data_IF_658463483161
#
_entry.id   IF_658463483161
#
_cell.length_a   1.000
_cell.length_b   1.000
_cell.length_c   1.000
_cell.angle_alpha   90.00
_cell.angle_beta   90.00
_cell.angle_gamma   90.00
#
_symmetry.space_group_name_H-M   'P 1'
#
loop_
_entity.id
_entity.type
_entity.pdbx_description
1 polymer ?
#
# COMPACT_ATOMS: atom_id res chain seq x y z
N UNK A 1 -4.28 -4.91 -12.49
CA UNK A 1 -3.73 -5.42 -11.72
C UNK A 1 -3.00 -4.19 -11.04
N UNK A 2 -3.17 -4.54 -9.57
CA UNK A 2 -2.61 -3.26 -9.13
C UNK A 2 -1.61 -4.58 -7.79
N UNK A 3 -0.79 -3.52 -7.10
CA UNK A 3 -0.38 -4.00 -6.26
C UNK A 3 0.43 -2.86 -5.31
N UNK A 4 -0.18 -3.04 -3.92
CA UNK A 4 0.46 -2.31 -2.78
C UNK A 4 1.39 -3.03 -1.84
N UNK A 5 2.21 -2.24 -1.79
CA UNK A 5 3.42 -2.53 -0.80
C UNK A 5 3.80 -1.54 0.65
N UNK A 6 3.67 -2.02 1.36
CA UNK A 6 3.46 -1.62 2.71
C UNK A 6 5.01 -1.88 3.05
N UNK A 7 6.04 -0.94 3.80
CA UNK A 7 6.65 -0.90 4.64
C UNK A 7 6.64 -0.33 5.75
N UNK A 8 6.96 -0.77 6.94
CA UNK A 8 6.66 -0.13 8.07
C UNK A 8 8.31 -0.42 9.25
N UNK A 9 8.60 0.60 10.18
CA UNK A 9 9.45 0.44 11.23
C UNK A 9 8.65 -0.51 12.16
N UNK A 10 7.50 -0.61 12.23
CA UNK A 10 6.36 -1.04 13.33
C UNK A 10 6.80 -2.82 13.16
N UNK A 11 7.21 -3.12 14.02
CA UNK A 11 6.63 -4.83 14.43
C UNK A 11 5.43 -5.49 14.69
N UNK A 12 5.03 -5.78 13.65
CA UNK A 12 3.70 -6.50 13.80
C UNK A 12 3.47 -8.17 14.37
N UNK A 13 2.93 -8.63 15.03
CA UNK A 13 2.57 -10.50 14.98
C UNK A 13 2.00 -10.79 13.44
N UNK A 14 2.31 -11.90 13.48
CA UNK A 14 1.79 -12.69 11.72
C UNK A 14 0.18 -12.43 11.74
N UNK A 15 -0.24 -12.54 12.64
CA UNK A 15 -1.98 -12.00 12.76
C UNK A 15 -2.26 -10.64 12.24
N UNK A 16 -1.57 -9.84 12.69
CA UNK A 16 -2.01 -8.31 12.02
C UNK A 16 -1.11 -7.99 11.09
N UNK A 17 0.06 -8.69 10.30
CA UNK A 17 0.85 -8.69 8.97
C UNK A 17 -0.27 -9.28 8.09
N UNK A 18 -1.23 -10.23 8.43
CA UNK A 18 -1.64 -10.84 7.17
C UNK A 18 -3.18 -10.15 7.61
N UNK A 19 -3.77 -9.77 8.26
CA UNK A 19 -4.79 -8.47 8.53
C UNK A 19 -4.25 -7.45 7.61
N UNK A 20 -3.66 -6.32 8.10
CA UNK A 20 -2.97 -5.76 7.09
C UNK A 20 -3.26 -5.79 5.45
N UNK A 21 -2.11 -6.89 5.60
CA UNK A 21 -2.37 -6.97 3.58
C UNK A 21 -4.05 -7.30 3.39
N UNK A 22 -4.85 -8.26 4.00
CA UNK A 22 -6.03 -8.08 3.57
C UNK A 22 -6.77 -6.59 3.42
N UNK A 23 -6.85 -5.91 4.35
CA UNK A 23 -7.23 -4.60 5.13
C UNK A 23 -7.00 -3.67 3.39
N UNK A 24 -5.39 -3.44 3.55
CA UNK A 24 -4.97 -3.24 2.04
C UNK A 24 -5.24 -3.41 0.71
N UNK A 25 -5.53 -4.83 0.71
CA UNK A 25 -5.83 -5.35 -0.30
C UNK A 25 -7.61 -5.16 -1.05
N UNK A 26 -8.59 -4.94 0.46
CA UNK A 26 -9.88 -4.43 0.26
C UNK A 26 -9.99 -3.05 -0.38
N UNK A 27 -9.25 -2.16 0.28
CA UNK A 27 -9.11 -0.80 -0.02
C UNK A 27 -9.16 -0.41 -1.55
N UNK A 28 -7.85 -1.23 -1.78
CA UNK A 28 -7.49 -1.11 -3.09
C UNK A 28 -8.29 -1.38 -4.00
N UNK A 29 -8.93 -2.83 -3.48
CA UNK A 29 -10.17 -3.49 -4.86
C UNK A 29 -11.19 -2.23 -5.01
N UNK A 30 -11.92 -1.64 -3.97
CA UNK A 30 -13.07 -0.90 -3.66
C UNK A 30 -12.47 0.57 -4.66
N UNK A 31 -11.17 1.11 -4.10
CA UNK A 31 -11.47 2.51 -4.64
C UNK A 31 -10.83 2.78 -6.02
N UNK A 32 -10.08 1.43 -6.69
CA UNK A 32 -9.53 0.94 -7.96
C UNK A 32 -11.13 0.56 -8.41
N UNK A 33 -11.79 0.33 -8.30
CA UNK A 33 -12.77 -1.12 -8.54
C UNK A 33 -12.23 -2.05 -9.26
N UNK A 34 -11.36 -2.76 -8.82
CA UNK A 34 -10.80 -3.91 -9.43
C UNK A 34 -10.69 -4.93 -8.90
N UNK A 35 -10.92 -5.97 -9.19
CA UNK A 35 -10.99 -7.66 -8.32
C UNK A 35 -9.94 -7.38 -6.75
N UNK A 36 -10.64 -8.04 -5.94
CA UNK A 36 -9.01 -8.06 -4.70
C UNK A 36 -8.85 -9.66 -5.28
N UNK A 37 -9.53 -10.77 -5.72
CA UNK A 37 -8.80 -11.82 -6.54
C UNK A 37 -7.19 -11.74 -7.21
N UNK A 38 -7.28 -10.37 -7.50
CA UNK A 38 -5.91 -9.68 -8.76
C UNK A 38 -5.20 -8.93 -8.20
N UNK A 39 -5.50 -8.39 -6.88
CA UNK A 39 -4.87 -7.52 -6.32
C UNK A 39 -3.55 -7.85 -5.18
N UNK A 40 -2.31 -7.86 -5.26
CA UNK A 40 -1.61 -8.30 -4.41
C UNK A 40 -1.09 -6.94 -3.65
N UNK A 41 -1.01 -7.69 -2.45
CA UNK A 41 -0.22 -6.72 -1.29
C UNK A 41 0.88 -7.40 -0.34
N UNK A 42 2.06 -6.71 -0.36
CA UNK A 42 3.06 -7.05 0.30
C UNK A 42 3.20 -6.34 1.90
N UNK A 43 3.57 -7.12 3.08
CA UNK A 43 3.63 -6.54 4.38
C UNK A 43 4.93 -6.64 4.94
N UNK A 44 5.96 -5.65 5.08
CA UNK A 44 7.26 -5.27 5.59
C UNK A 44 7.43 -4.98 6.68
N UNK A 45 7.37 -5.72 7.82
CA UNK A 45 7.28 -4.84 9.22
C UNK A 45 8.92 -5.07 9.93
N UNK A 46 9.08 -4.32 11.04
CA UNK A 46 10.18 -4.39 11.58
C UNK A 46 11.74 -3.94 10.58
N UNK A 47 11.33 -2.92 9.98
CA UNK A 47 12.23 -2.38 9.03
C UNK A 47 13.09 -1.19 9.47
N UNK A 48 13.72 -0.48 9.21
CA UNK A 48 14.67 0.60 9.76
C UNK A 48 13.70 2.10 8.89
N UNK A 49 13.06 2.54 9.27
CA UNK A 49 12.15 3.71 8.70
C UNK A 49 12.92 5.15 9.70
N UNK A 50 13.47 5.77 8.76
CA UNK A 50 13.43 7.82 9.93
C UNK A 50 12.73 8.02 8.98
N UNK A 51 12.35 9.38 9.43
CA UNK A 51 11.02 10.10 9.31
C UNK A 51 11.90 11.59 9.54
N UNK A 52 12.65 12.14 8.43
CA UNK A 52 14.15 13.27 8.67
C UNK A 52 15.05 12.15 10.03
N UNK A 53 15.39 12.87 11.45
CA UNK A 53 16.29 11.87 12.00
C UNK A 53 15.30 11.52 12.78
N UNK A 54 14.22 10.91 13.07
CA UNK A 54 13.46 10.86 14.06
C UNK A 54 13.37 8.98 13.50
N UNK A 55 13.89 8.40 14.09
CA UNK A 55 13.78 6.54 14.26
C UNK A 55 12.88 5.84 15.11
N UNK A 56 12.62 6.59 16.17
CA UNK A 56 12.26 5.94 17.27
C UNK A 56 10.36 5.96 17.13
N UNK A 57 9.42 6.90 16.27
CA UNK A 57 8.62 6.81 16.32
C UNK A 57 8.06 6.13 14.54
N UNK A 58 6.57 5.29 14.67
CA UNK A 58 6.53 4.52 14.12
C UNK A 58 6.44 5.23 12.51
N UNK A 59 6.49 4.27 11.44
CA UNK A 59 6.96 4.96 10.33
C UNK A 59 6.02 3.93 8.86
N UNK A 60 5.43 4.07 8.07
CA UNK A 60 5.63 3.82 7.05
C UNK A 60 5.79 4.54 5.78
N UNK A 61 5.78 3.61 4.97
CA UNK A 61 5.96 4.01 3.04
C UNK A 61 4.67 2.88 2.15
N UNK A 62 3.95 3.18 1.64
CA UNK A 62 3.36 2.58 0.55
C UNK A 62 3.60 3.03 -1.02
N UNK A 63 3.75 1.79 -1.65
CA UNK A 63 3.74 2.39 -2.67
C UNK A 63 2.55 1.40 -3.33
N UNK A 64 1.67 2.06 -4.30
CA UNK A 64 1.12 1.52 -5.12
C UNK A 64 1.04 1.62 -6.52
N UNK A 65 0.86 0.19 -7.06
CA UNK A 65 1.07 0.04 -8.58
C UNK A 65 0.18 -0.08 -9.46
N UNK A 66 -0.23 0.54 -10.65
CA UNK A 66 -1.63 -0.03 -11.03
C UNK A 66 -1.40 0.44 -12.21
N UNK A 67 -1.88 -0.75 -13.16
CA UNK A 67 -2.67 0.11 -14.89
C UNK A 67 -3.99 0.63 -14.86
N UNK A 68 -3.61 1.63 -14.60
CA UNK A 68 -4.70 2.79 -14.80
C UNK A 68 -5.84 3.15 -13.16
N UNK A 69 -6.67 3.82 -13.42
CA UNK A 69 -7.61 4.39 -12.15
C UNK A 69 -6.87 5.12 -11.33
N UNK A 70 -5.47 5.72 -11.53
CA UNK A 70 -4.52 6.70 -10.10
C UNK A 70 -5.54 7.90 -10.45
N UNK A 71 -6.68 8.21 -10.70
CA UNK A 71 -6.85 9.63 -10.75
C UNK A 71 -6.48 10.36 -9.85
N UNK A 72 -6.12 12.07 -10.08
CA UNK A 72 -6.24 12.32 -8.35
C UNK A 72 -6.97 12.32 -7.34
N UNK A 73 -8.82 12.30 -7.99
CA UNK A 73 -9.52 11.97 -6.90
C UNK A 73 -9.38 10.42 -6.39
N UNK A 74 -9.15 9.34 -6.49
CA UNK A 74 -8.79 8.02 -6.33
C UNK A 74 -7.41 8.13 -5.56
N UNK A 75 -6.46 8.80 -5.63
CA UNK A 75 -5.30 9.17 -4.99
C UNK A 75 -5.56 9.57 -3.55
N UNK A 76 -6.59 10.74 -3.98
CA UNK A 76 -6.88 11.20 -2.75
C UNK A 76 -7.70 10.36 -1.35
N UNK A 77 -8.82 9.30 -1.93
CA UNK A 77 -9.33 8.65 -1.33
C UNK A 77 -8.15 7.47 -0.63
N UNK A 78 -7.64 6.84 -1.50
CA UNK A 78 -6.85 5.73 -1.30
C UNK A 78 -5.67 6.16 0.00
N UNK A 79 -5.23 7.58 0.10
CA UNK A 79 -4.56 8.44 0.80
C UNK A 79 -5.26 8.37 2.12
N UNK A 80 -6.29 8.92 2.17
CA UNK A 80 -7.13 9.20 3.33
C UNK A 80 -7.45 7.39 3.97
N UNK A 81 -7.70 6.60 3.17
CA UNK A 81 -8.31 5.26 3.61
C UNK A 81 -6.70 4.93 4.14
N UNK A 82 -5.35 4.83 3.59
CA UNK A 82 -4.33 3.93 4.19
C UNK A 82 -3.67 4.66 5.48
N UNK A 83 -4.20 6.00 6.05
CA UNK A 83 -3.94 6.59 7.12
C UNK A 83 -4.63 6.03 7.78
N UNK A 84 -5.76 6.04 7.85
CA UNK A 84 -6.89 5.74 8.77
C UNK A 84 -6.65 3.96 8.96
N UNK A 85 -6.07 3.08 8.26
CA UNK A 85 -5.94 1.86 8.49
C UNK A 85 -4.53 2.68 9.44
N UNK A 86 -3.87 2.62 8.83
CA UNK A 86 -2.36 2.41 9.63
C UNK A 86 -2.69 2.74 11.12
N UNK A 87 -3.41 4.25 11.02
CA UNK A 87 -3.58 4.99 12.87
C UNK A 87 -3.78 3.90 13.31
N UNK A 88 -4.96 2.71 13.31
CA UNK A 88 -4.95 2.06 14.11
C UNK A 88 -4.42 0.91 14.35
N UNK A 89 -3.16 0.65 13.77
CA UNK A 89 -1.87 0.32 14.17
C UNK A 89 -0.92 1.03 14.87
N UNK A 90 -0.84 2.30 15.00
CA UNK A 90 0.02 3.14 15.95
C UNK A 90 0.69 3.51 14.95
N UNK A 91 0.40 4.09 13.83
CA UNK A 91 1.35 4.67 13.23
C UNK A 91 1.07 6.21 12.43
N UNK A 92 1.29 7.29 12.71
CA UNK A 92 0.78 8.68 12.35
C UNK A 92 1.19 8.89 11.43
N UNK A 93 -0.30 9.60 10.61
CA UNK A 93 -0.52 10.05 9.27
C UNK A 93 0.93 10.49 9.03
N UNK A 94 1.17 11.33 9.80
CA UNK A 94 2.22 12.27 9.56
C UNK A 94 3.30 11.76 9.46
N UNK A 95 3.85 10.59 9.60
CA UNK A 95 4.72 9.85 9.30
C UNK A 95 4.78 8.66 8.44
N UNK A 96 3.68 8.94 7.42
CA UNK A 96 3.68 8.02 6.25
C UNK A 96 3.24 8.74 4.62
N UNK A 97 4.11 8.13 4.28
CA UNK A 97 4.08 8.60 2.54
C UNK A 97 3.20 7.12 1.63
N UNK A 98 3.07 8.06 0.92
CA UNK A 98 1.94 7.22 -0.24
C UNK A 98 2.38 7.43 -1.87
N UNK A 99 3.19 6.72 -2.32
CA UNK A 99 3.72 6.86 -3.85
C UNK A 99 2.53 6.35 -4.34
N UNK A 100 2.47 6.39 -5.84
CA UNK A 100 1.52 6.23 -6.83
C UNK A 100 1.96 5.86 -8.11
N UNK A 101 2.20 4.98 -8.98
CA UNK A 101 2.67 4.39 -9.66
C UNK A 101 1.66 4.32 -10.89
N UNK A 102 1.17 5.16 -11.87
CA UNK A 102 0.30 4.24 -12.82
C UNK A 102 1.09 3.68 -13.99
N UNK A 103 1.16 2.90 -14.26
CA UNK A 103 1.52 1.70 -14.76
C UNK A 103 0.98 1.59 -16.47
N UNK A 104 1.85 1.26 -17.39
CA UNK A 104 1.12 0.43 -19.02
C UNK A 104 1.29 -0.73 -18.88
N UNK A 105 0.12 -1.52 -19.42
CA UNK A 105 -0.08 -3.17 -19.83
C UNK A 105 1.49 -3.86 -19.88
N UNK A 106 1.98 -2.91 -21.20
CA UNK A 106 3.17 -3.48 -21.30
C UNK A 106 4.76 -3.49 -20.22
N UNK A 107 4.43 -2.70 -19.51
CA UNK A 107 5.14 -2.74 -18.35
C UNK A 107 4.86 -3.36 -16.76
N UNK A 108 3.75 -4.46 -16.59
CA UNK A 108 3.11 -5.20 -15.99
C UNK A 108 2.99 -6.55 -16.40
N UNK A 109 4.01 -7.33 -15.58
CA UNK A 109 3.40 -8.96 -16.10
C UNK A 109 2.90 -9.59 -14.95
N UNK A 110 2.16 -10.61 -15.86
CA UNK A 110 1.60 -11.58 -15.19
C UNK A 110 1.94 -12.81 -15.89
N UNK A 111 1.74 -13.78 -14.84
CA UNK A 111 1.95 -15.39 -15.95
C UNK A 111 2.73 -15.53 -17.26
N UNK A 112 3.49 -15.39 -17.33
CA UNK A 112 5.18 -14.98 -18.03
C UNK A 112 4.83 -14.32 -19.26
N UNK A 113 3.63 -13.42 -18.84
CA UNK A 113 3.23 -12.29 -20.29
C UNK A 113 3.12 -11.43 -19.40
N UNK A 114 3.08 -10.07 -20.26
CA UNK A 114 3.08 -8.62 -19.80
C UNK A 114 1.34 -8.36 -20.29
N UNK A 115 0.53 -7.65 -20.00
CA UNK A 115 -0.75 -6.97 -20.10
C UNK A 115 -0.62 -5.92 -21.93
N UNK A 116 0.09 -5.99 -22.14
CA UNK A 116 0.27 -5.06 -23.22
C UNK A 116 1.14 -5.72 -24.46
#
# INVERSE_FOLDING_TARGET
MPVVRLTTSRKLERGDQENLALELTNIVARELNKPASVTQAIVSDDTVVSFGDNFTSPSAFIALMSIGGLTPDACKRLSAAFCELLARYGISPKRVYICFNDKKGAEFGWDSKTFG
#
